data_IF_920867645269
#
_entry.id   IF_920867645269
#
_cell.length_a   1.000
_cell.length_b   1.000
_cell.length_c   1.000
_cell.angle_alpha   90.00
_cell.angle_beta   90.00
_cell.angle_gamma   90.00
#
_symmetry.space_group_name_H-M   'P 1'
#
loop_
_entity.id
_entity.type
_entity.pdbx_description
1 polymer ?
#
# COMPACT_ATOMS: atom_id res chain seq x y z
N UNK A 1 -8.08 4.46 -9.97
CA UNK A 1 -7.14 3.79 -9.75
C UNK A 1 -7.05 2.53 -9.62
N UNK A 2 -7.36 1.35 -10.43
CA UNK A 2 -7.49 0.26 -10.30
C UNK A 2 -6.46 -0.19 -9.73
N UNK A 3 -5.98 -1.10 -9.10
CA UNK A 3 -4.39 -1.59 -8.63
C UNK A 3 -4.72 -2.62 -9.63
N UNK A 4 -3.25 -2.36 -10.69
CA UNK A 4 -3.29 -2.98 -11.41
C UNK A 4 -2.68 -4.61 -11.01
N UNK A 5 -2.75 -5.48 -11.52
CA UNK A 5 -2.11 -6.93 -10.97
C UNK A 5 -2.32 -7.20 -9.48
N UNK A 6 -3.64 -7.24 -9.04
CA UNK A 6 -3.87 -7.22 -7.92
C UNK A 6 -3.90 -9.17 -7.37
N UNK A 7 -3.82 -9.46 -8.72
CA UNK A 7 -3.41 -11.22 -9.16
C UNK A 7 -2.38 -11.36 -8.76
N UNK A 8 -1.46 -10.90 -9.34
CA UNK A 8 0.28 -10.96 -9.08
C UNK A 8 0.75 -11.15 -7.67
N UNK A 9 0.34 -9.58 -7.02
CA UNK A 9 0.64 -8.99 -5.82
C UNK A 9 -0.05 -10.41 -4.52
N UNK A 10 -1.23 -10.76 -5.28
CA UNK A 10 -1.93 -11.89 -4.21
C UNK A 10 -1.43 -12.65 -4.81
N UNK A 11 -0.07 -12.89 -3.88
CA UNK A 11 0.38 -15.04 -4.56
C UNK A 11 -0.87 -16.21 -4.24
N UNK A 12 -0.55 -16.94 -4.79
CA UNK A 12 -1.80 -18.40 -4.91
C UNK A 12 -2.43 -18.53 -3.10
N UNK A 13 -2.64 -17.72 -2.49
CA UNK A 13 -3.03 -17.52 -1.01
C UNK A 13 -3.34 -16.91 -0.26
N UNK A 14 -3.27 -15.54 -0.89
CA UNK A 14 -3.70 -14.04 -0.21
C UNK A 14 -5.16 -13.79 -0.54
N UNK A 15 -5.70 -13.32 0.28
CA UNK A 15 -6.98 -12.54 0.41
C UNK A 15 -7.22 -11.39 -0.41
N UNK A 16 -7.76 -10.87 -1.19
CA UNK A 16 -7.68 -9.58 -1.67
C UNK A 16 -7.62 -8.80 -0.54
N UNK A 17 -9.05 -8.76 0.03
CA UNK A 17 -9.35 -7.76 1.08
C UNK A 17 -7.82 -7.46 2.17
N UNK A 18 -7.05 -9.03 2.31
CA UNK A 18 -5.77 -8.55 2.67
C UNK A 18 -5.03 -7.53 2.32
N UNK A 19 -4.73 -7.56 1.00
CA UNK A 19 -4.25 -6.53 0.24
C UNK A 19 -4.60 -5.26 0.42
N UNK A 20 -6.39 -4.94 0.35
CA UNK A 20 -6.77 -3.68 0.66
C UNK A 20 -6.82 -3.34 1.95
N UNK A 21 -6.74 -3.75 2.99
CA UNK A 21 -6.74 -3.70 4.41
C UNK A 21 -5.16 -3.31 4.26
N UNK A 22 -4.02 -3.96 4.13
CA UNK A 22 -2.57 -3.27 3.99
C UNK A 22 -2.52 -2.16 3.30
N UNK A 23 -3.03 -1.62 2.13
CA UNK A 23 -2.83 -0.40 1.29
C UNK A 23 -3.08 0.57 2.38
N UNK A 24 -4.27 0.14 2.58
CA UNK A 24 -5.15 1.84 3.15
C UNK A 24 -4.81 1.96 4.61
N UNK A 25 -4.12 0.75 4.89
CA UNK A 25 -3.39 1.15 6.78
C UNK A 25 -2.15 1.92 6.29
N UNK A 26 -1.25 1.68 5.38
CA UNK A 26 0.09 1.96 4.77
C UNK A 26 -0.41 3.28 4.84
N UNK A 27 -1.26 4.11 3.57
CA UNK A 27 -1.35 5.30 3.38
C UNK A 27 -2.01 5.91 4.36
N UNK A 28 -2.61 5.29 5.14
CA UNK A 28 -2.69 6.21 6.53
C UNK A 28 -1.54 6.77 7.36
N UNK A 29 -0.98 5.67 7.64
CA UNK A 29 0.61 6.14 7.87
C UNK A 29 1.61 7.19 7.79
N UNK A 30 1.49 6.72 5.89
CA UNK A 30 2.27 8.04 5.11
C UNK A 30 1.33 9.41 5.07
N UNK A 31 0.31 9.47 5.34
CA UNK A 31 -0.21 10.66 5.70
C UNK A 31 0.19 11.31 7.18
N UNK A 32 -0.25 10.16 8.02
CA UNK A 32 0.44 10.61 9.58
C UNK A 32 1.65 11.31 9.53
N UNK A 33 2.68 10.56 8.91
CA UNK A 33 4.03 11.04 8.80
C UNK A 33 4.03 12.29 8.15
N UNK A 34 3.65 12.54 6.90
CA UNK A 34 3.59 13.72 6.20
C UNK A 34 3.05 14.93 6.62
N UNK A 35 2.06 14.87 7.66
CA UNK A 35 1.77 15.95 8.97
C UNK A 35 2.70 16.32 9.69
N UNK A 36 2.92 14.80 10.60
CA UNK A 36 3.79 15.54 11.74
C UNK A 36 5.34 15.81 11.08
N UNK A 37 5.61 15.04 9.87
CA UNK A 37 6.92 15.98 9.64
C UNK A 37 6.90 17.15 8.53
N UNK A 38 5.42 17.96 8.67
CA UNK A 38 4.75 19.36 7.35
C UNK A 38 4.84 18.85 6.67
N UNK A 39 5.61 17.74 5.66
CA UNK A 39 5.92 17.18 4.43
C UNK A 39 4.60 17.36 3.36
N UNK A 40 5.25 17.80 2.04
CA UNK A 40 4.26 17.77 1.07
C UNK A 40 4.19 16.22 0.24
N UNK A 41 3.11 15.62 0.47
CA UNK A 41 3.47 14.31 -0.23
C UNK A 41 3.49 14.89 -1.71
N UNK A 42 4.46 14.41 -2.55
CA UNK A 42 4.23 14.61 -4.02
C UNK A 42 2.77 13.81 -4.31
N UNK A 43 2.83 12.67 -4.63
CA UNK A 43 1.23 11.95 -4.96
C UNK A 43 0.59 11.64 -3.47
N UNK A 44 -0.45 10.92 -4.07
CA UNK A 44 -1.90 10.54 -3.35
C UNK A 44 -1.26 10.08 -2.20
N UNK A 45 -1.59 9.65 -0.97
CA UNK A 45 -0.87 8.92 -0.01
C UNK A 45 -1.59 7.03 -0.37
N UNK A 46 -2.24 6.83 -1.14
CA UNK A 46 -2.85 5.58 -1.61
C UNK A 46 -1.56 5.38 -3.09
N UNK A 47 -1.44 6.10 -3.88
CA UNK A 47 -0.24 5.92 -4.46
C UNK A 47 0.77 5.57 -4.46
N UNK A 48 1.30 6.08 -3.39
CA UNK A 48 2.39 6.03 -2.79
C UNK A 48 2.72 4.60 -2.07
N UNK A 49 1.74 4.59 -2.11
CA UNK A 49 1.42 2.93 -0.92
C UNK A 49 1.38 1.57 -1.40
N UNK A 50 0.27 1.75 -3.18
CA UNK A 50 0.71 1.06 -3.91
C UNK A 50 2.18 0.87 -4.84
N UNK A 51 2.75 2.04 -5.06
CA UNK A 51 4.01 1.96 -5.53
C UNK A 51 5.24 1.46 -4.63
N UNK A 52 4.74 1.33 -3.26
CA UNK A 52 5.83 0.70 -2.21
C UNK A 52 5.30 -1.04 -2.15
N UNK A 53 4.25 -1.17 -2.63
CA UNK A 53 3.60 -2.49 -2.56
C UNK A 53 4.29 -3.11 -3.94
N UNK A 54 4.10 -2.25 -5.36
CA UNK A 54 4.51 -2.86 -6.31
C UNK A 54 6.18 -3.13 -5.96
N UNK A 55 7.07 -2.12 -5.66
CA UNK A 55 8.39 -2.34 -5.40
C UNK A 55 8.62 -3.06 -4.44
N UNK A 56 8.18 -4.10 -3.90
CA UNK A 56 8.34 -5.20 -2.78
C UNK A 56 8.60 -5.02 -1.59
N UNK A 57 8.52 -3.49 -1.32
CA UNK A 57 8.97 -2.91 0.30
C UNK A 57 7.21 -3.29 1.34
N UNK A 58 6.54 -3.72 0.92
CA UNK A 58 5.52 -4.19 1.59
C UNK A 58 5.22 -5.66 1.25
N UNK A 59 5.53 -6.46 2.47
CA UNK A 59 4.92 -7.79 1.78
C UNK A 59 4.44 -8.29 2.98
N UNK A 60 2.84 -8.78 2.20
CA UNK A 60 1.85 -9.13 2.84
C UNK A 60 2.47 -10.19 4.32
N UNK A 61 2.17 -10.68 5.06
CA UNK A 61 2.58 -11.48 6.18
C UNK A 61 2.17 -12.66 5.42
N UNK A 62 2.50 -14.14 5.00
CA UNK A 62 2.38 -14.95 4.78
C UNK A 62 2.35 -15.50 6.18
N UNK A 63 1.28 -16.07 6.79
CA UNK A 63 1.07 -16.96 8.26
C UNK A 63 1.89 -18.47 7.72
#
# INVERSE_FOLDING_TARGET
MIIPDMEKHIGNDGSAFALVVAIAKRSRDILEKANENKVKLPDKPINIAIEELCNNKIQLARR
#
